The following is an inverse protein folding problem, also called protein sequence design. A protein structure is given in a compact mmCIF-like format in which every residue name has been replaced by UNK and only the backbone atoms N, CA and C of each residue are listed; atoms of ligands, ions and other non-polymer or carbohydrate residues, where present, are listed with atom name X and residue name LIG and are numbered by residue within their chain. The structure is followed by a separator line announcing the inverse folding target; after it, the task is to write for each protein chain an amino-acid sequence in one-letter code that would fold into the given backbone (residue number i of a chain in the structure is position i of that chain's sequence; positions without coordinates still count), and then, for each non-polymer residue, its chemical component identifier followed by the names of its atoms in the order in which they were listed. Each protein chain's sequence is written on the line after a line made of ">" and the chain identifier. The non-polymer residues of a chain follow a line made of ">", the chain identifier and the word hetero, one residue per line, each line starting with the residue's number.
data_IF_975972221490
#
_entry.id   IF_975972221490
#
_cell.length_a   1.000
_cell.length_b   1.000
_cell.length_c   1.000
_cell.angle_alpha   90.00
_cell.angle_beta   90.00
_cell.angle_gamma   90.00
#
_symmetry.space_group_name_H-M   'P 1'
#
loop_
_entity.id
_entity.type
_entity.pdbx_description
1 polymer ?
#
# COMPACT_ATOMS: atom_id res chain seq x y z
N UNK A 1 -18.15 79.31 3.27
CA UNK A 1 -17.26 78.35 2.73
C UNK A 1 -17.36 77.33 3.45
N UNK A 2 -18.33 76.17 2.82
CA UNK A 2 -18.57 75.30 3.64
C UNK A 2 -17.56 74.06 3.42
N UNK A 3 -16.83 73.49 4.24
CA UNK A 3 -15.71 72.53 3.65
C UNK A 3 -15.92 71.02 4.05
N UNK A 4 -16.64 70.18 2.94
CA UNK A 4 -16.96 69.20 2.69
C UNK A 4 -15.74 68.09 3.48
N UNK A 5 -15.91 67.19 3.99
CA UNK A 5 -14.78 65.91 4.58
C UNK A 5 -15.03 64.82 3.69
N UNK A 6 -14.85 64.66 2.57
CA UNK A 6 -14.26 63.45 2.31
C UNK A 6 -14.69 62.27 2.73
N UNK A 7 -14.71 61.43 3.74
CA UNK A 7 -14.81 59.91 4.33
C UNK A 7 -14.17 59.27 3.55
N UNK A 8 -12.99 58.46 3.11
CA UNK A 8 -12.80 57.02 2.51
C UNK A 8 -12.67 56.28 3.51
N UNK A 9 -13.81 55.52 2.85
CA UNK A 9 -14.11 53.95 3.50
C UNK A 9 -13.10 52.84 3.32
N UNK A 10 -11.80 52.75 3.64
CA UNK A 10 -11.17 51.42 3.10
C UNK A 10 -11.62 50.16 3.49
N UNK A 11 -12.63 49.79 2.86
CA UNK A 11 -13.57 48.09 3.04
C UNK A 11 -12.05 47.52 2.76
N UNK A 12 -11.37 46.92 3.62
CA UNK A 12 -10.20 45.87 3.70
C UNK A 12 -11.12 44.30 3.71
N UNK A 13 -11.20 44.16 2.58
CA UNK A 13 -11.92 42.78 2.31
C UNK A 13 -10.46 41.48 2.96
N UNK A 14 -10.69 41.26 4.27
CA UNK A 14 -9.51 40.05 4.57
C UNK A 14 -10.51 38.81 4.03
N UNK A 15 -9.52 38.62 3.03
CA UNK A 15 -9.92 37.41 1.64
C UNK A 15 -9.10 36.30 3.07
N UNK A 16 -10.03 35.69 3.96
CA UNK A 16 -9.55 34.66 4.30
C UNK A 16 -8.98 34.02 3.57
N UNK A 17 -7.59 33.44 3.20
CA UNK A 17 -7.22 32.47 2.34
C UNK A 17 -7.58 30.92 3.21
N UNK A 18 -8.50 30.42 3.40
CA UNK A 18 -8.00 29.25 4.41
C UNK A 18 -7.30 28.23 3.65
N UNK A 19 -6.19 28.36 3.79
CA UNK A 19 -5.30 26.85 3.45
C UNK A 19 -6.53 25.80 2.98
N UNK A 20 -6.38 25.42 2.07
CA UNK A 20 -7.34 23.80 1.91
C UNK A 20 -6.37 22.68 2.94
N UNK A 21 -6.93 22.47 3.66
CA UNK A 21 -5.69 21.15 4.68
C UNK A 21 -5.31 19.94 4.13
N UNK A 22 -4.44 19.82 3.62
CA UNK A 22 -4.21 18.46 2.78
C UNK A 22 -3.33 17.50 4.27
N UNK A 23 -3.32 16.41 3.47
CA UNK A 23 -2.76 14.93 4.32
C UNK A 23 -1.86 14.24 3.14
N UNK A 24 -1.18 13.63 3.75
CA UNK A 24 -0.27 12.94 3.34
C UNK A 24 0.24 11.11 4.30
N UNK A 25 -0.23 10.71 3.37
CA UNK A 25 0.34 8.97 4.10
C UNK A 25 1.97 8.81 3.94
N UNK A 26 2.57 8.51 4.43
CA UNK A 26 4.15 8.31 4.30
C UNK A 26 4.35 6.89 5.40
N UNK A 27 5.27 5.94 4.92
CA UNK A 27 5.78 4.80 4.65
C UNK A 27 6.86 4.21 4.04
N UNK A 28 6.47 2.80 4.23
CA UNK A 28 8.02 2.01 3.74
C UNK A 28 7.43 0.87 2.95
N UNK A 29 8.12 0.77 1.78
CA UNK A 29 7.24 -0.81 1.33
C UNK A 29 8.83 -0.93 1.08
N UNK A 30 8.84 -2.99 0.67
CA UNK A 30 9.70 -3.65 0.97
C UNK A 30 10.44 -4.22 1.98
N UNK A 31 10.87 -5.51 1.87
CA UNK A 31 11.66 -6.13 3.70
C UNK A 31 12.75 -6.76 3.08
N UNK A 32 12.96 -7.54 4.29
CA UNK A 32 14.63 -8.39 3.44
C UNK A 32 14.25 -8.94 2.09
N UNK A 33 13.88 -8.66 1.15
CA UNK A 33 13.50 -9.11 -0.11
C UNK A 33 13.69 -8.03 -1.29
N UNK A 34 13.43 -6.89 -0.73
CA UNK A 34 13.53 -5.80 -1.11
C UNK A 34 14.40 -4.63 -0.37
N UNK A 35 15.29 -5.15 0.22
CA UNK A 35 16.70 -4.08 0.73
C UNK A 35 16.62 -3.83 1.84
N UNK A 36 15.95 -4.20 3.21
CA UNK A 36 15.48 -3.46 4.29
C UNK A 36 16.85 -3.97 5.18
N UNK A 37 17.05 -2.68 5.38
CA UNK A 37 18.60 -2.61 6.01
C UNK A 37 18.38 -3.18 7.84
N UNK A 38 18.32 -4.52 8.07
CA UNK A 38 17.82 -4.95 9.35
C UNK A 38 18.76 -4.64 10.33
N UNK A 39 19.91 -4.19 10.21
CA UNK A 39 21.10 -3.32 11.31
C UNK A 39 20.63 -2.34 11.77
N UNK A 40 19.78 -1.20 10.98
CA UNK A 40 19.43 -0.28 11.73
C UNK A 40 17.80 0.40 11.43
N UNK A 41 17.34 -0.07 10.15
CA UNK A 41 16.65 0.75 9.41
C UNK A 41 14.76 1.00 10.92
N UNK A 42 14.80 -0.70 11.63
CA UNK A 42 14.00 -0.73 12.91
C UNK A 42 14.23 0.35 13.92
N UNK A 43 15.51 0.53 14.22
CA UNK A 43 15.99 1.18 15.48
C UNK A 43 15.47 2.70 14.79
N UNK A 44 15.85 3.15 13.49
CA UNK A 44 15.60 4.53 12.83
C UNK A 44 14.28 4.55 13.10
N UNK A 45 13.16 3.74 12.78
CA UNK A 45 12.24 3.60 12.50
C UNK A 45 10.85 3.96 13.90
N UNK A 46 11.77 3.48 15.64
CA UNK A 46 10.89 3.46 16.47
C UNK A 46 11.53 4.56 17.00
N UNK A 47 12.84 5.21 16.80
CA UNK A 47 13.19 6.48 17.02
C UNK A 47 12.47 7.78 16.89
N UNK A 48 12.21 7.75 15.43
CA UNK A 48 11.54 8.22 14.39
C UNK A 48 10.16 9.01 15.45
N UNK A 49 9.53 7.55 14.95
CA UNK A 49 7.90 7.33 15.79
C UNK A 49 7.98 8.01 17.72
N UNK A 50 8.71 7.65 18.21
CA UNK A 50 9.23 8.43 19.58
C UNK A 50 9.70 9.74 19.81
N UNK A 51 10.28 10.15 18.99
CA UNK A 51 10.73 11.33 18.78
C UNK A 51 9.75 12.49 17.95
N UNK A 52 8.65 12.13 17.23
CA UNK A 52 7.67 12.70 16.41
C UNK A 52 6.29 12.18 16.61
N UNK A 53 5.43 12.53 17.63
CA UNK A 53 3.85 11.85 17.96
C UNK A 53 2.68 12.33 16.73
N UNK A 54 3.43 13.46 16.48
CA UNK A 54 2.53 13.84 15.10
C UNK A 54 2.81 12.67 13.91
N UNK A 55 4.11 12.19 13.53
CA UNK A 55 4.33 11.42 12.43
C UNK A 55 3.08 9.98 12.50
N UNK A 56 2.72 9.32 11.39
CA UNK A 56 2.71 8.14 11.22
C UNK A 56 2.49 7.70 10.11
N UNK A 57 2.86 6.34 10.18
CA UNK A 57 3.54 5.14 8.89
C UNK A 57 2.87 4.39 8.70
N UNK A 58 2.80 3.28 7.23
CA UNK A 58 2.09 2.70 6.48
C UNK A 58 3.24 1.68 6.71
N UNK A 59 2.86 0.08 6.86
CA UNK A 59 4.27 -0.17 6.66
C UNK A 59 3.66 -1.56 5.41
N UNK A 60 4.40 -1.73 4.43
CA UNK A 60 3.98 -2.39 3.38
C UNK A 60 5.51 -3.48 3.34
N UNK A 61 5.25 -4.56 4.45
CA UNK A 61 7.18 -5.43 4.85
C UNK A 61 6.59 -6.52 4.96
N UNK A 62 7.53 -7.23 4.41
CA UNK A 62 7.47 -9.22 3.62
C UNK A 62 7.33 -9.31 4.86
N UNK A 63 6.68 -10.48 5.94
CA UNK A 63 6.18 -10.75 7.20
C UNK A 63 7.67 -11.50 8.18
N UNK A 64 8.20 -12.14 6.81
CA UNK A 64 9.91 -13.15 6.90
C UNK A 64 10.77 -11.99 7.23
N UNK A 65 10.70 -10.38 7.10
CA UNK A 65 11.43 -9.81 7.93
C UNK A 65 11.72 -9.44 9.66
N UNK A 66 10.32 -9.66 9.79
CA UNK A 66 10.73 -9.74 11.51
C UNK A 66 10.90 -10.74 12.48
N UNK A 67 11.46 -11.61 11.65
CA UNK A 67 11.98 -13.05 12.03
C UNK A 67 13.59 -12.54 11.96
N UNK A 68 13.91 -12.06 10.90
CA UNK A 68 15.39 -11.62 10.78
C UNK A 68 15.75 -10.48 11.93
N UNK A 69 14.68 -9.19 11.47
CA UNK A 69 14.97 -8.47 12.99
C UNK A 69 14.87 -8.99 14.37
N UNK A 70 13.53 -9.50 14.80
CA UNK A 70 13.51 -10.07 16.07
C UNK A 70 15.27 -10.85 16.57
N UNK A 71 15.92 -11.65 15.62
CA UNK A 71 17.14 -12.40 15.85
C UNK A 71 18.80 -11.61 15.42
N UNK A 72 18.57 -10.31 15.02
CA UNK A 72 20.00 -9.81 14.40
C UNK A 72 19.46 -8.26 15.06
N UNK A 73 18.13 -7.73 15.79
CA UNK A 73 18.29 -6.27 16.08
C UNK A 73 16.91 -6.63 17.57
N UNK A 74 17.55 -6.93 18.50
CA UNK A 74 16.06 -7.54 19.15
C UNK A 74 15.33 -6.67 19.93
N UNK A 75 16.36 -5.60 20.58
CA UNK A 75 16.12 -4.54 21.64
C UNK A 75 15.08 -3.63 20.28
N UNK A 76 15.30 -3.14 19.38
CA UNK A 76 14.41 -2.40 17.93
C UNK A 76 13.06 -3.32 17.96
N UNK A 77 13.25 -4.19 17.56
CA UNK A 77 12.32 -5.31 17.82
C UNK A 77 10.92 -5.07 18.79
N UNK A 78 11.60 -5.43 19.98
CA UNK A 78 10.49 -5.23 21.03
C UNK A 78 10.22 -3.66 21.13
N UNK A 79 11.09 -2.52 21.11
CA UNK A 79 10.21 -1.43 20.86
C UNK A 79 9.46 -1.24 19.56
N UNK A 80 9.71 -1.99 18.31
CA UNK A 80 8.80 -1.88 17.33
C UNK A 80 7.90 -2.22 17.79
N UNK A 81 7.36 -3.33 18.47
CA UNK A 81 5.94 -4.18 19.03
C UNK A 81 5.18 -3.87 19.76
N UNK A 82 5.54 -2.63 20.72
CA UNK A 82 5.27 -2.34 21.76
C UNK A 82 4.57 -1.08 20.78
N UNK A 83 4.90 -0.50 19.91
CA UNK A 83 4.49 0.61 19.04
C UNK A 83 3.36 0.08 17.66
N UNK A 84 3.67 -0.92 17.34
CA UNK A 84 2.76 -1.44 16.36
C UNK A 84 1.19 -1.38 16.23
N UNK A 85 1.14 -1.64 17.73
CA UNK A 85 0.02 -1.69 17.81
C UNK A 85 -1.03 0.05 17.98
N UNK A 86 -0.20 0.84 17.82
CA UNK A 86 -0.56 2.52 18.43
C UNK A 86 -1.19 2.53 17.06
N UNK A 87 -1.75 3.99 17.36
CA UNK A 87 -2.39 4.64 16.29
C UNK A 87 -1.30 5.66 15.10
N UNK A 88 -0.06 4.97 15.51
CA UNK A 88 1.34 5.88 14.59
C UNK A 88 1.66 5.18 13.41
N UNK A 89 1.14 3.69 13.71
CA UNK A 89 1.84 2.41 12.63
C UNK A 89 0.08 1.70 12.03
N UNK A 90 0.38 1.42 11.03
CA UNK A 90 -0.70 0.80 10.12
C UNK A 90 -0.05 -0.28 8.96
N UNK A 91 -0.51 -1.68 9.28
CA UNK A 91 0.11 -2.53 8.35
C UNK A 91 -0.66 -2.27 7.07
N UNK A 92 -0.53 -2.53 5.85
CA UNK A 92 -1.05 -2.00 4.35
C UNK A 92 -1.48 -3.57 3.30
N UNK A 93 -0.24 -4.11 3.38
CA UNK A 93 -0.29 -4.89 2.64
C UNK A 93 0.33 -6.23 3.64
N UNK A 94 -0.40 -6.89 3.96
CA UNK A 94 0.14 -8.38 4.82
C UNK A 94 0.03 -9.50 3.98
N UNK A 95 0.40 -9.16 2.82
CA UNK A 95 0.37 -10.40 1.96
C UNK A 95 2.05 -11.07 1.97
N UNK A 96 1.94 -11.93 2.06
CA UNK A 96 3.21 -13.02 2.41
C UNK A 96 4.48 -12.46 1.99
N UNK A 97 4.36 -11.92 0.63
CA UNK A 97 5.86 -11.57 -0.33
C UNK A 97 5.41 -10.77 -1.51
N UNK A 98 4.08 -10.15 -0.91
CA UNK A 98 3.74 -8.77 -1.95
C UNK A 98 4.01 -8.77 -4.02
N UNK A 99 3.15 -9.91 -4.22
CA UNK A 99 2.91 -10.63 -5.51
C UNK A 99 2.16 -9.16 -5.97
N UNK A 100 2.59 -9.49 -7.59
CA UNK A 100 1.99 -8.79 -8.57
C UNK A 100 0.30 -9.94 -8.95
N UNK A 101 -0.27 -9.86 -8.46
CA UNK A 101 -1.55 -10.24 -7.96
C UNK A 101 -2.51 -10.38 -9.40
N UNK A 102 -2.14 -9.81 -10.17
CA UNK A 102 -2.51 -10.52 -11.48
C UNK A 102 -1.77 -11.37 -12.68
N UNK A 103 -0.46 -11.93 -11.99
CA UNK A 103 0.62 -12.67 -12.42
C UNK A 103 0.52 -14.14 -11.86
N UNK A 104 -0.44 -14.39 -10.44
CA UNK A 104 -0.85 -15.15 -10.27
C UNK A 104 -2.42 -15.98 -10.02
N UNK A 105 -2.67 -17.19 -9.40
CA UNK A 105 -3.48 -17.94 -8.99
C UNK A 105 -4.84 -17.19 -8.52
N UNK A 106 -5.69 -17.10 -8.58
CA UNK A 106 -6.84 -17.01 -6.92
C UNK A 106 -6.32 -17.66 -6.14
N UNK A 107 -6.03 -19.12 -6.02
CA UNK A 107 -5.52 -19.51 -4.76
C UNK A 107 -4.36 -19.22 -4.03
N UNK A 108 -3.18 -18.54 -4.79
CA UNK A 108 -2.18 -18.35 -4.59
C UNK A 108 -2.61 -17.08 -3.82
N UNK A 109 -2.81 -16.03 -4.37
CA UNK A 109 -3.78 -14.56 -3.49
C UNK A 109 -4.35 -15.08 -2.28
N UNK A 110 -5.02 -16.11 -2.00
CA UNK A 110 -6.13 -16.41 -0.82
C UNK A 110 -4.72 -16.80 -0.05
N UNK A 111 -3.99 -17.50 -0.57
CA UNK A 111 -2.54 -18.21 0.50
C UNK A 111 -1.59 -17.08 0.96
N UNK A 112 -1.47 -15.98 -0.26
CA UNK A 112 -0.51 -14.77 0.51
C UNK A 112 -1.16 -14.17 1.34
N UNK A 113 -2.23 -13.70 1.59
CA UNK A 113 -3.11 -13.05 2.51
C UNK A 113 -3.21 -14.20 4.09
N UNK A 114 -3.30 -15.45 3.31
CA UNK A 114 -3.50 -16.13 4.90
C UNK A 114 -2.13 -16.31 5.59
N UNK A 115 -1.43 -16.84 5.03
CA UNK A 115 0.37 -16.70 5.28
C UNK A 115 0.68 -15.17 6.28
N UNK A 116 0.44 -14.62 5.23
CA UNK A 116 0.57 -13.07 5.50
C UNK A 116 0.42 -12.51 6.90
N UNK A 117 -0.90 -12.62 6.84
CA UNK A 117 -1.86 -12.36 7.98
C UNK A 117 -1.21 -13.01 9.31
N UNK A 118 -1.23 -14.17 9.48
CA UNK A 118 -1.13 -15.32 10.34
C UNK A 118 0.34 -15.17 10.68
N UNK A 119 0.95 -14.42 10.00
CA UNK A 119 2.43 -14.17 10.18
C UNK A 119 2.90 -13.22 10.93
N UNK A 120 2.40 -12.17 10.04
CA UNK A 120 2.13 -10.61 11.35
C UNK A 120 1.60 -10.96 12.40
N UNK A 121 0.50 -11.48 12.64
CA UNK A 121 0.34 -11.84 13.87
C UNK A 121 0.77 -12.31 14.97
N UNK A 122 1.50 -13.37 14.52
CA UNK A 122 2.24 -13.93 15.69
C UNK A 122 3.73 -13.28 15.85
N UNK A 123 4.43 -11.97 15.04
CA UNK A 123 4.90 -11.27 15.45
C UNK A 123 4.36 -10.17 16.69
N UNK A 124 3.33 -9.43 15.68
CA UNK A 124 2.85 -8.59 16.41
C UNK A 124 1.18 -8.94 16.69
N UNK A 125 0.53 -9.11 18.08
CA UNK A 125 -0.63 -10.17 18.16
C UNK A 125 -1.27 -8.74 18.38
N UNK A 126 -2.85 -9.25 17.88
CA UNK A 126 -3.92 -8.03 17.69
C UNK A 126 -3.90 -7.18 16.75
N UNK A 127 -2.89 -7.07 15.64
CA UNK A 127 -3.09 -6.47 14.52
C UNK A 127 -4.52 -6.33 13.58
N UNK A 128 -4.78 -5.05 13.44
CA UNK A 128 -6.13 -4.78 12.44
C UNK A 128 -5.95 -4.71 11.34
N UNK A 129 -5.81 -5.62 10.25
CA UNK A 129 -5.75 -5.14 8.94
C UNK A 129 -7.03 -4.12 8.15
N UNK A 130 -7.30 -2.97 8.26
CA UNK A 130 -8.98 -2.97 7.60
C UNK A 130 -8.16 -2.04 6.33
N UNK A 131 -7.40 -1.62 5.98
CA UNK A 131 -7.44 -0.62 4.72
C UNK A 131 -6.16 -2.26 3.61
N UNK A 132 -6.15 -1.76 2.35
CA UNK A 132 -5.30 -2.20 1.58
C UNK A 132 -4.84 -1.19 0.56
N UNK A 133 -3.07 -0.79 1.01
CA UNK A 133 -2.20 -0.39 -0.16
C UNK A 133 -1.55 -0.99 -0.35
N UNK A 134 -0.74 -0.46 -1.54
CA UNK A 134 1.04 -0.55 -1.94
C UNK A 134 1.38 0.30 -2.37
N UNK A 135 2.58 -0.04 -2.55
CA UNK A 135 3.92 0.99 -3.19
C UNK A 135 3.20 0.90 -5.02
N UNK A 136 3.81 -0.83 -5.04
CA UNK A 136 3.73 -1.09 -6.47
C UNK A 136 2.18 -1.90 -7.15
N UNK A 137 1.87 -1.90 -7.65
CA UNK A 137 0.46 -2.48 -8.20
C UNK A 137 -0.01 -3.80 -8.38
N UNK A 138 -0.33 -3.89 -6.77
CA UNK A 138 -0.53 -5.64 -6.47
C UNK A 138 -1.76 -5.63 -6.79
N UNK A 139 -2.45 -5.57 -7.60
CA UNK A 139 -4.16 -5.72 -7.90
C UNK A 139 -4.73 -6.36 -8.86
N UNK A 140 -5.92 -6.89 -8.63
CA UNK A 140 -6.45 -7.85 -9.83
C UNK A 140 -7.93 -7.14 -9.68
N UNK A 141 -8.83 -7.70 -11.06
CA UNK A 141 -10.34 -6.65 -10.75
C UNK A 141 -10.94 -8.39 -9.32
N UNK A 142 -10.53 -9.17 -9.16
CA UNK A 142 -11.52 -10.20 -8.05
C UNK A 142 -11.31 -9.77 -6.93
N UNK A 143 -9.75 -8.62 -6.64
CA UNK A 143 -9.53 -8.18 -5.74
C UNK A 143 -10.66 -7.71 -3.83
N UNK A 144 -11.42 -7.27 -4.66
CA UNK A 144 -12.41 -6.61 -3.59
C UNK A 144 -13.16 -7.99 -2.65
N UNK A 145 -13.27 -8.92 -3.57
CA UNK A 145 -13.99 -9.87 -3.02
C UNK A 145 -13.35 -10.76 -2.00
N UNK A 146 -12.04 -11.02 -2.44
CA UNK A 146 -10.79 -11.40 -1.60
C UNK A 146 -10.58 -10.56 0.09
N UNK A 147 -10.67 -9.33 -0.27
CA UNK A 147 -9.87 -8.54 0.86
C UNK A 147 -11.24 -8.56 1.87
N UNK A 148 -12.83 -8.18 1.45
CA UNK A 148 -13.77 -8.43 2.15
C UNK A 148 -13.75 -9.87 2.83
N UNK A 149 -13.46 -11.09 2.18
CA UNK A 149 -13.33 -12.31 2.94
C UNK A 149 -12.33 -11.97 4.54
N UNK A 150 -10.92 -11.24 4.21
CA UNK A 150 -9.74 -11.08 4.89
C UNK A 150 -10.09 -9.86 6.21
N UNK A 151 -11.39 -9.59 6.07
CA UNK A 151 -12.06 -8.38 6.78
C UNK A 151 -11.71 -6.68 6.53
N UNK A 152 -11.18 -6.58 5.30
CA UNK A 152 -10.51 -4.97 4.59
C UNK A 152 -11.90 -4.86 4.59
N UNK A 153 -11.82 -3.21 5.22
CA UNK A 153 -12.96 -2.41 4.69
C UNK A 153 -12.57 -1.43 3.87
N UNK A 154 -11.19 -0.62 3.85
CA UNK A 154 -10.88 0.02 2.59
C UNK A 154 -9.86 -0.45 1.70
N UNK A 155 -10.13 0.26 0.57
CA UNK A 155 -9.02 0.14 -0.26
C UNK A 155 -8.01 1.22 -0.67
N UNK A 156 -7.15 1.02 -1.19
CA UNK A 156 -6.73 2.29 -2.21
C UNK A 156 -5.68 2.14 -3.09
N UNK A 157 -6.16 2.89 -4.30
CA UNK A 157 -5.63 2.22 -5.56
C UNK A 157 -5.03 3.71 -5.93
N UNK A 158 -5.14 4.30 -5.26
CA UNK A 158 -3.62 5.51 -5.78
C UNK A 158 -1.93 5.13 -5.13
N UNK A 159 -1.49 4.98 -6.38
CA UNK A 159 0.13 4.60 -6.29
C UNK A 159 0.41 5.35 -6.98
N UNK A 160 1.32 6.28 -6.83
CA UNK A 160 1.90 7.27 -7.07
C UNK A 160 3.49 6.94 -8.11
N UNK A 161 3.68 5.71 -7.63
CA UNK A 161 4.42 5.17 -8.47
C UNK A 161 4.29 4.44 -10.06
N UNK A 162 4.18 4.94 -11.07
CA UNK A 162 3.62 4.78 -12.43
C UNK A 162 4.60 3.53 -13.38
N UNK A 163 5.72 3.57 -12.70
CA UNK A 163 6.83 2.75 -13.53
C UNK A 163 6.85 1.19 -13.39
N UNK A 164 7.10 1.04 -12.05
CA UNK A 164 7.57 -0.34 -11.73
C UNK A 164 6.70 -1.69 -11.76
N UNK A 165 5.07 -1.57 -11.89
CA UNK A 165 4.35 -2.27 -12.12
C UNK A 165 2.99 -2.08 -12.95
N UNK A 166 3.22 -0.62 -13.02
CA UNK A 166 2.43 -0.22 -13.74
C UNK A 166 1.19 0.30 -12.88
N UNK A 167 0.10 1.23 -13.37
CA UNK A 167 -0.75 2.05 -12.38
C UNK A 167 -2.39 1.52 -12.50
N UNK A 168 -3.07 1.97 -11.84
CA UNK A 168 -4.34 2.05 -11.83
C UNK A 168 -4.76 3.53 -12.69
N UNK A 169 -5.91 3.29 -13.55
CA UNK A 169 -6.47 4.23 -14.27
C UNK A 169 -6.83 5.33 -13.10
N UNK A 170 -6.84 6.74 -13.53
CA UNK A 170 -7.32 7.77 -12.74
C UNK A 170 -8.51 7.73 -12.84
N UNK A 171 -9.46 8.01 -11.73
CA UNK A 171 -10.29 8.85 -11.45
C UNK A 171 -10.88 9.69 -10.90
N UNK A 172 -12.14 10.53 -10.76
CA UNK A 172 -12.68 12.14 -10.32
C UNK A 172 -12.44 12.44 -9.23
N UNK A 173 -13.25 11.37 -8.46
CA UNK A 173 -13.91 11.38 -7.46
C UNK A 173 -12.83 11.39 -5.78
N UNK A 174 -12.90 11.67 -4.68
CA UNK A 174 -12.01 11.64 -3.75
C UNK A 174 -12.22 10.13 -3.06
N UNK A 175 -13.35 9.45 -3.11
CA UNK A 175 -14.23 8.21 -2.64
C UNK A 175 -14.90 7.63 -4.27
N UNK A 176 -14.18 6.00 -4.16
CA UNK A 176 -15.56 5.65 -5.31
C UNK A 176 -15.31 3.77 -4.70
N UNK A 177 -16.66 3.26 -4.74
CA UNK A 177 -17.42 1.51 -4.50
C UNK A 177 -15.88 0.84 -5.71
N UNK A 178 -14.46 0.65 -5.40
CA UNK A 178 -14.31 -0.57 -5.83
C UNK A 178 -15.35 -1.71 -6.11
N UNK A 179 -15.67 -2.45 -7.03
CA UNK A 179 -16.72 -3.22 -7.31
C UNK A 179 -15.91 -4.59 -8.24
N UNK A 180 -16.02 -5.83 -7.11
CA UNK A 180 -15.55 -6.98 -8.42
C UNK A 180 -16.48 -7.32 -9.31
N UNK A 181 -15.98 -8.48 -9.96
CA UNK A 181 -16.95 -9.33 -10.34
C UNK A 181 -17.92 -9.79 -10.11
N UNK A 182 -18.21 -10.27 -9.13
CA UNK A 182 -18.90 -10.65 -8.25
C UNK A 182 -20.13 -9.86 -7.60
N UNK A 183 -20.20 -8.76 -7.58
CA UNK A 183 -20.62 -7.34 -7.06
C UNK A 183 -20.18 -7.05 -5.53
N UNK A 184 -19.45 -7.67 -5.36
CA UNK A 184 -18.59 -7.23 -4.01
C UNK A 184 -17.96 -5.72 -4.06
N UNK A 185 -18.17 -4.98 -3.29
CA UNK A 185 -17.83 -3.57 -3.58
C UNK A 185 -16.80 -3.24 -2.33
N UNK A 186 -16.20 -2.26 -2.58
CA UNK A 186 -15.15 -2.06 -1.31
C UNK A 186 -14.59 -0.35 -1.32
N UNK A 187 -14.99 -0.22 -0.22
CA UNK A 187 -14.47 1.62 -0.51
C UNK A 187 -12.97 2.27 -0.76
N UNK A 188 -12.75 3.08 -1.98
CA UNK A 188 -11.17 3.11 -1.95
C UNK A 188 -11.02 4.72 -2.43
N UNK A 189 -9.96 4.82 -2.01
CA UNK A 189 -9.36 6.10 -2.30
C UNK A 189 -8.69 5.78 -3.87
N UNK A 190 -9.17 6.58 -4.55
CA UNK A 190 -8.65 6.24 -6.14
C UNK A 190 -7.71 7.40 -6.44
N UNK A 191 -6.92 6.76 -7.51
CA UNK A 191 -6.26 7.87 -8.15
C UNK A 191 -7.15 8.78 -8.68
N UNK A 192 -6.30 10.52 -8.13
CA UNK A 192 -7.52 11.49 -8.94
C UNK A 192 -7.29 12.18 -10.61
N UNK A 193 -7.98 12.10 -11.17
CA UNK A 193 -7.79 12.45 -12.42
C UNK A 193 -6.83 13.56 -12.72
N UNK A 194 -6.57 14.44 -11.70
CA UNK A 194 -5.59 15.62 -11.32
C UNK A 194 -4.60 15.43 -11.34
N UNK A 195 -4.08 14.20 -10.82
CA UNK A 195 -2.69 13.52 -11.12
C UNK A 195 -1.80 13.41 -11.96
N UNK A 196 -0.67 14.37 -12.20
CA UNK A 196 -0.07 14.39 -13.39
C UNK A 196 1.38 13.73 -12.96
N UNK A 197 1.75 13.46 -14.37
CA UNK A 197 3.62 12.88 -13.92
C UNK A 197 4.25 14.42 -12.85
N UNK A 198 4.89 14.05 -12.07
CA UNK A 198 6.37 15.20 -11.78
C UNK A 198 7.05 15.47 -12.58
N UNK A 199 7.01 16.94 -12.53
CA UNK A 199 8.06 17.80 -13.42
C UNK A 199 9.21 17.38 -13.59
N UNK A 200 9.87 16.65 -14.86
CA UNK A 200 11.11 16.21 -14.58
C UNK A 200 11.36 14.57 -14.15
N UNK A 201 10.09 13.63 -13.65
CA UNK A 201 9.60 12.67 -13.01
C UNK A 201 9.45 11.77 -15.05
N UNK A 202 9.96 10.84 -14.86
CA UNK A 202 9.13 9.64 -15.90
C UNK A 202 8.09 8.78 -15.20
N UNK A 203 8.42 8.23 -13.60
CA UNK A 203 7.85 7.49 -13.61
C UNK A 203 7.03 7.83 -11.58
N UNK A 204 6.76 8.90 -11.24
CA UNK A 204 6.26 9.44 -10.23
C UNK A 204 5.70 10.38 -10.27
N UNK A 205 4.02 10.56 -10.12
CA UNK A 205 2.89 11.66 -9.76
C UNK A 205 3.13 12.80 -9.01
N UNK A 206 2.71 13.92 -9.09
CA UNK A 206 2.67 14.88 -8.04
C UNK A 206 2.12 14.54 -6.76
N UNK A 207 1.60 13.54 -6.75
CA UNK A 207 1.21 13.08 -5.26
C UNK A 207 1.45 12.23 -4.50
N UNK A 208 2.95 11.98 -5.13
CA UNK A 208 4.21 11.42 -4.14
C UNK A 208 5.28 12.52 -3.24
N UNK A 209 4.88 13.71 -3.77
CA UNK A 209 5.64 14.61 -3.07
C UNK A 209 4.20 15.64 -2.47
N UNK A 210 3.05 15.69 -2.52
CA UNK A 210 1.98 16.70 -2.56
C UNK A 210 2.13 17.92 -2.27
N UNK A 211 2.86 18.44 -3.31
CA UNK A 211 3.75 19.22 -3.87
C UNK A 211 2.35 20.57 -4.00
N UNK A 212 2.62 21.83 -4.11
CA UNK A 212 1.59 23.13 -3.92
C UNK A 212 1.12 23.02 -5.69
N UNK A 213 1.74 22.59 -6.49
CA UNK A 213 1.27 22.13 -7.89
C UNK A 213 -0.61 21.00 -7.86
N UNK A 214 0.02 20.22 -7.08
CA UNK A 214 -0.53 19.18 -6.93
C UNK A 214 -2.41 19.25 -6.37
N UNK A 215 -1.72 20.09 -4.95
CA UNK A 215 -2.88 20.93 -4.08
C UNK A 215 -3.34 21.81 -4.91
N UNK A 216 -3.22 22.70 -5.54
CA UNK A 216 -4.03 23.27 -6.68
C UNK A 216 -4.58 22.94 -7.56
N UNK A 217 -4.10 21.66 -8.60
CA UNK A 217 -4.74 21.25 -9.34
C UNK A 217 -6.08 20.37 -8.20
N UNK A 218 -5.88 19.58 -7.30
CA UNK A 218 -6.71 18.79 -6.58
C UNK A 218 -7.64 20.11 -6.20
N UNK A 219 -8.13 21.17 -5.66
CA UNK A 219 -8.41 22.40 -5.46
C UNK A 219 -9.35 22.49 -7.05
N UNK A 220 -8.73 23.16 -8.10
CA UNK A 220 -9.60 22.81 -9.20
C UNK A 220 -10.45 21.60 -9.84
N UNK A 221 -10.52 20.38 -9.04
CA UNK A 221 -10.82 19.52 -9.07
C UNK A 221 -12.04 18.99 -8.38
N UNK A 222 -12.29 19.52 -7.63
CA UNK A 222 -13.33 19.77 -6.45
C UNK A 222 -12.85 19.02 -4.99
N UNK A 223 -11.59 18.08 -5.13
CA UNK A 223 -11.52 17.40 -4.30
C UNK A 223 -11.13 18.47 -2.69
N UNK A 224 -11.47 17.91 -1.79
CA UNK A 224 -12.16 18.71 -0.55
C UNK A 224 -10.82 18.56 0.60
N UNK A 225 -10.28 16.99 0.41
CA UNK A 225 -9.28 16.47 1.41
C UNK A 225 -8.20 16.28 0.69
N UNK A 226 -7.17 16.64 0.17
CA UNK A 226 -6.20 16.30 -0.60
C UNK A 226 -5.54 15.39 -0.13
N UNK A 227 -5.28 14.29 -0.52
CA UNK A 227 -3.65 13.62 0.00
C UNK A 227 -3.15 12.94 -0.80
N UNK A 228 -1.59 13.29 -0.74
CA UNK A 228 -0.57 12.95 -0.84
C UNK A 228 -0.33 11.62 -0.27
N UNK A 229 1.02 10.63 -1.17
CA UNK A 229 1.10 9.21 -0.62
C UNK A 229 2.95 9.41 -1.16
N UNK A 230 3.32 8.59 -0.30
CA UNK A 230 4.82 7.63 -0.64
C UNK A 230 5.38 7.15 0.36
N UNK A 231 5.42 5.42 -0.23
CA UNK A 231 6.06 4.34 0.30
C UNK A 231 7.05 4.18 -0.52
N UNK A 232 8.63 4.84 1.02
CA UNK A 232 9.82 4.61 0.27
C UNK A 232 10.03 3.08 0.20
N UNK A 233 11.31 2.93 -0.40
CA UNK A 233 11.79 1.60 -0.56
C UNK A 233 12.57 1.93 0.77
N UNK A 234 12.44 0.59 2.12
CA UNK A 234 13.01 0.49 2.93
C UNK A 234 13.93 0.63 3.26
N UNK A 235 14.91 0.40 2.11
CA UNK A 235 16.39 0.35 1.51
C UNK A 235 17.10 2.03 1.76
N UNK A 236 16.32 2.84 1.52
CA UNK A 236 16.63 3.89 1.21
C UNK A 236 17.09 5.05 2.83
N UNK A 237 18.63 5.34 2.77
CA UNK A 237 18.54 5.81 4.43
C UNK A 237 17.75 7.18 4.64
N UNK A 238 17.38 8.09 3.52
CA UNK A 238 16.21 9.12 3.93
C UNK A 238 15.40 8.86 3.78
N UNK A 239 14.72 8.44 3.70
CA UNK A 239 13.08 7.80 4.27
C UNK A 239 12.99 7.81 5.31
N UNK A 240 11.76 7.97 6.24
CA UNK A 240 10.15 8.75 5.36
C UNK A 240 10.49 10.28 4.95
N UNK A 241 9.65 11.04 4.43
CA UNK A 241 9.69 11.96 3.83
C UNK A 241 9.81 13.10 5.15
N UNK A 242 9.55 12.81 6.59
CA UNK A 242 9.50 13.50 8.02
C UNK A 242 11.61 13.64 8.36
N UNK A 243 11.30 14.83 8.05
CA UNK A 243 12.51 15.89 8.61
C UNK A 243 12.96 15.86 6.94
N UNK A 244 12.51 15.72 5.84
CA UNK A 244 13.10 16.19 4.48
C UNK A 244 12.92 17.54 4.19
N UNK A 245 11.89 18.11 4.76
CA UNK A 245 11.24 19.35 4.56
C UNK A 245 10.21 19.61 3.17
N UNK A 246 10.36 18.09 2.82
CA UNK A 246 9.25 18.44 1.60
C UNK A 246 7.64 18.66 1.64
N UNK A 247 7.41 17.51 2.63
CA UNK A 247 6.40 17.58 3.05
C UNK A 247 5.74 18.73 3.94
N UNK A 248 6.76 18.90 5.33
CA UNK A 248 6.25 20.41 5.87
C UNK A 248 6.13 21.66 5.73
N UNK A 249 6.49 21.93 4.47
CA UNK A 249 6.29 22.98 3.40
C UNK A 249 4.45 23.47 3.28
N UNK A 250 3.87 22.37 3.01
CA UNK A 250 2.54 22.36 2.49
C UNK A 250 1.37 22.15 3.97
N UNK A 251 2.52 22.27 5.31
CA UNK A 251 1.41 21.99 6.22
C UNK A 251 0.38 20.70 5.85
N UNK A 252 0.87 19.80 5.90
CA UNK A 252 0.20 18.55 5.64
C UNK A 252 0.41 17.65 7.05
N UNK A 253 -0.97 17.33 7.15
CA UNK A 253 -1.22 16.34 8.03
C UNK A 253 -0.81 14.77 7.89
N UNK A 254 0.31 14.10 8.56
CA UNK A 254 0.64 13.02 8.27
C UNK A 254 -0.58 12.09 8.99
N UNK A 255 -0.82 10.84 8.50
CA UNK A 255 -2.23 9.83 8.42
C UNK A 255 -1.88 8.90 8.21
N UNK A 256 -2.29 7.58 8.87
CA UNK A 256 -2.44 6.31 8.40
C UNK A 256 -3.62 6.33 7.46
N UNK A 257 -3.63 5.76 6.57
CA UNK A 257 -4.93 4.96 5.09
C UNK A 257 -6.22 5.40 6.01
N UNK A 258 -6.09 4.20 7.02
CA UNK A 258 -7.26 3.67 7.86
C UNK A 258 -7.93 4.96 8.67
N UNK A 259 -6.71 6.51 9.09
CA UNK A 259 -7.35 7.22 9.94
C UNK A 259 -7.78 8.12 8.99
N UNK A 260 -7.32 8.38 7.23
CA UNK A 260 -7.77 9.56 6.45
C UNK A 260 -9.03 8.88 6.13
N UNK A 261 -9.34 7.77 5.95
CA UNK A 261 -10.75 7.39 5.07
C UNK A 261 -11.69 7.47 6.78
N UNK A 262 -11.54 6.81 7.47
CA UNK A 262 -12.22 6.99 8.59
C UNK A 262 -12.69 8.54 9.07
N UNK A 263 -12.00 9.12 9.53
CA UNK A 263 -12.09 10.54 9.85
C UNK A 263 -11.95 12.11 9.25
N UNK A 264 -11.85 11.71 7.50
CA UNK A 264 -11.35 12.77 7.09
C UNK A 264 -12.12 12.77 5.69
N UNK A 265 -11.91 11.42 4.99
CA UNK A 265 -12.58 11.18 3.86
C UNK A 265 -13.33 10.31 4.32
N UNK A 266 -14.58 11.42 5.30
CA UNK A 266 -16.24 10.47 5.49
C UNK A 266 -17.03 10.53 4.18
N UNK A 267 -16.99 9.52 3.67
CA UNK A 267 -18.32 9.53 3.31
C UNK A 267 -18.83 8.28 2.46
N UNK A 268 -20.14 8.19 2.22
CA UNK A 268 -20.68 6.98 1.06
C UNK A 268 -20.25 8.06 0.12
N UNK A 269 -19.87 6.46 -0.97
CA UNK A 269 -20.15 7.55 -2.62
C UNK A 269 -21.24 6.01 -3.26
N UNK A 270 -21.87 7.07 -3.85
CA UNK A 270 -22.90 6.27 -5.33
C UNK A 270 -22.11 5.70 -6.57
N UNK A 271 -20.72 6.19 -6.90
CA UNK A 271 -20.19 5.97 -7.39
C UNK A 271 -19.37 4.74 -7.59
N UNK A 272 -19.55 3.70 -8.35
CA UNK A 272 -19.16 2.28 -8.39
C UNK A 272 -18.09 2.35 -9.74
N UNK A 273 -16.83 1.50 -9.59
CA UNK A 273 -15.80 1.51 -10.25
C UNK A 273 -15.21 0.10 -10.07
N UNK A 274 -15.78 -0.34 -11.15
CA UNK A 274 -15.41 -2.13 -11.87
C UNK A 274 -14.48 -1.48 -12.50
N UNK A 275 -12.78 -2.34 -12.33
CA UNK A 275 -11.84 -2.49 -13.75
C UNK A 275 -11.59 -3.77 -14.03
N UNK A 276 -10.81 -4.10 -15.70
CA UNK A 276 -10.70 -5.53 -15.59
C UNK A 276 -8.76 -5.18 -15.81
N UNK A 277 -8.51 -6.45 -15.86
CA UNK A 277 -7.25 -6.97 -15.73
C UNK A 277 -6.30 -5.61 -16.82
N UNK A 278 -6.89 -5.14 -17.84
CA UNK A 278 -6.37 -4.36 -18.85
C UNK A 278 -5.99 -2.69 -18.09
N UNK A 279 -7.50 -2.78 -17.62
CA UNK A 279 -7.17 -1.34 -16.63
C UNK A 279 -5.75 -0.92 -15.59
N UNK A 280 -5.44 -2.21 -15.21
CA UNK A 280 -4.31 -2.41 -14.45
C UNK A 280 -2.67 -2.13 -15.89
N UNK A 281 -2.63 -0.81 -15.90
CA UNK A 281 -1.43 -0.16 -17.05
C UNK A 281 -0.02 -0.80 -16.70
N UNK A 282 0.11 -2.21 -16.98
CA UNK A 282 2.05 -2.19 -16.70
C UNK A 282 2.31 -2.01 -17.25
N UNK A 283 3.75 -1.48 -17.35
CA UNK A 283 4.66 -1.27 -17.44
C UNK A 283 5.51 -2.09 -18.14
N UNK A 284 5.66 -2.18 -20.00
CA UNK A 284 6.13 -3.57 -21.00
C UNK A 284 7.22 -4.20 -20.20
N UNK A 285 8.16 -3.73 -19.31
CA UNK A 285 9.05 -4.33 -19.07
C UNK A 285 8.85 -5.29 -17.62
N UNK A 286 7.66 -5.47 -16.72
CA UNK A 286 7.85 -5.92 -15.79
C UNK A 286 6.80 -6.80 -15.14
N UNK A 287 6.91 -7.89 -14.73
CA UNK A 287 6.51 -8.68 -13.85
C UNK A 287 6.23 -9.64 -15.40
N UNK A 288 5.41 -10.10 -15.91
CA UNK A 288 5.47 -12.08 -16.61
C UNK A 288 6.49 -11.58 -17.94
N UNK A 289 6.74 -9.99 -18.39
CA UNK A 289 7.82 -9.87 -19.65
C UNK A 289 8.93 -9.73 -19.62
N UNK A 290 9.73 -9.27 -18.19
CA UNK A 290 10.92 -10.04 -17.87
C UNK A 290 11.64 -10.73 -17.62
N UNK A 291 10.73 -11.51 -16.69
CA UNK A 291 10.93 -12.71 -15.99
C UNK A 291 10.39 -14.14 -16.61
N UNK A 292 10.06 -13.70 -18.00
CA UNK A 292 8.87 -15.04 -18.25
C UNK A 292 9.05 -16.60 -18.09
N UNK A 293 10.42 -17.16 -17.60
CA UNK A 293 10.65 -18.29 -17.25
C UNK A 293 10.18 -18.85 -15.99
N UNK A 294 10.35 -17.88 -15.24
CA UNK A 294 10.07 -17.84 -13.66
C UNK A 294 8.35 -17.47 -13.28
N UNK A 295 7.77 -16.63 -14.10
CA UNK A 295 6.58 -16.56 -14.47
C UNK A 295 5.88 -18.19 -14.78
N UNK A 296 6.23 -19.03 -15.22
CA UNK A 296 5.82 -20.01 -16.08
C UNK A 296 6.21 -20.84 -15.07
N UNK A 297 7.47 -21.40 -14.85
CA UNK A 297 7.55 -22.00 -13.70
C UNK A 297 6.84 -21.67 -12.40
N UNK A 298 6.39 -21.17 -12.03
CA UNK A 298 5.57 -20.49 -10.77
C UNK A 298 3.81 -21.11 -11.15
N UNK A 299 3.27 -20.50 -12.35
CA UNK A 299 2.47 -20.99 -12.42
C UNK A 299 2.21 -22.48 -12.72
N UNK A 300 3.26 -23.45 -13.39
CA UNK A 300 3.34 -24.73 -12.84
C UNK A 300 3.34 -25.29 -12.00
N UNK A 301 4.30 -25.08 -10.50
CA UNK A 301 4.05 -24.67 -9.23
C UNK A 301 2.97 -24.95 -8.73
N UNK A 302 2.12 -23.65 -9.10
CA UNK A 302 0.86 -23.89 -8.54
C UNK A 302 -0.02 -24.57 -8.73
N UNK A 303 -0.31 -24.89 -10.16
CA UNK A 303 -1.06 -26.20 -10.07
C UNK A 303 -0.58 -27.49 -9.72
N UNK A 304 0.88 -27.97 -9.56
CA UNK A 304 1.40 -28.92 -8.76
C UNK A 304 0.92 -29.06 -7.17
N UNK A 305 1.33 -27.69 -6.49
CA UNK A 305 0.72 -28.15 -5.10
C UNK A 305 -0.57 -28.09 -5.13
N UNK A 306 -1.53 -27.15 -6.05
CA UNK A 306 -2.90 -27.57 -5.69
C UNK A 306 -3.38 -29.09 -5.81
N UNK A 307 -2.84 -29.59 -7.00
CA UNK A 307 -2.95 -31.23 -7.49
C UNK A 307 -2.19 -31.93 -5.92
N UNK A 308 -1.52 -31.77 -5.64
CA UNK A 308 -1.02 -32.33 -4.12
C UNK A 308 -1.41 -32.33 -3.15
N UNK A 309 -2.12 -31.01 -2.92
CA UNK A 309 -3.15 -31.51 -1.57
C UNK A 309 -4.31 -32.34 -1.89
N UNK A 310 -4.87 -32.13 -3.61
CA UNK A 310 -5.97 -32.94 -3.69
C UNK A 310 -5.90 -34.52 -3.37
N UNK A 311 -4.70 -34.69 -4.10
CA UNK A 311 -4.25 -36.62 -4.32
C UNK A 311 -4.29 -36.57 -2.61
N UNK A 312 -3.80 -35.67 -2.21
CA UNK A 312 -3.40 -36.23 -0.38
C UNK A 312 -4.73 -36.55 0.36
N UNK A 313 -6.03 -34.93 -0.07
CA UNK A 313 -7.08 -35.70 0.45
C UNK A 313 -7.60 -36.82 0.10
N UNK A 314 -7.62 -37.33 -1.27
CA UNK A 314 -7.95 -38.58 -1.90
C UNK A 314 -7.28 -39.96 -0.91
N UNK A 315 -6.02 -40.13 -0.93
CA UNK A 315 -5.34 -41.04 -0.54
C UNK A 315 -5.84 -40.68 0.63
N UNK A 316 -5.83 -40.07 1.45
CA UNK A 316 -6.55 -40.27 3.12
C UNK A 316 -8.20 -41.25 2.96
N UNK A 317 -8.68 -40.67 2.33
CA UNK A 317 -9.92 -41.26 1.95
C UNK A 317 -10.28 -42.54 1.82
N UNK A 318 -9.45 -42.94 0.84
CA UNK A 318 -8.90 -44.38 0.66
C UNK A 318 -8.65 -45.48 1.64
N UNK A 319 -6.70 -44.88 2.01
CA UNK A 319 -5.89 -45.54 2.41
C UNK A 319 -5.81 -44.88 3.62
N UNK A 320 -6.89 -43.77 3.98
CA UNK A 320 -6.21 -43.25 5.32
C UNK A 320 -5.01 -42.70 5.61
N UNK A 321 -4.17 -42.56 4.34
CA UNK A 321 -2.82 -41.91 4.23
C UNK A 321 -3.13 -40.29 4.76
N UNK A 322 -1.99 -39.85 6.04
CA UNK A 322 -1.93 -38.74 6.02
C UNK A 322 -0.49 -37.64 5.51
N UNK A 323 -0.58 -36.74 4.38
CA UNK A 323 0.24 -36.10 4.57
C UNK A 323 0.78 -35.09 5.27
N UNK A 324 2.14 -34.71 5.60
CA UNK A 324 3.06 -34.01 6.39
C UNK A 324 2.40 -32.83 6.18
N UNK A 325 1.74 -31.57 6.79
CA UNK A 325 1.09 -30.46 6.79
C UNK A 325 2.49 -29.83 6.60
N UNK A 326 3.18 -29.87 7.41
CA UNK A 326 4.44 -28.82 7.27
C UNK A 326 5.10 -28.99 5.83
N UNK A 327 4.81 -29.93 5.51
CA UNK A 327 5.90 -30.22 4.06
C UNK A 327 4.86 -29.64 2.71
N UNK A 328 4.08 -29.43 2.99
CA UNK A 328 2.82 -28.51 1.95
C UNK A 328 2.63 -27.04 2.26
N UNK A 329 2.84 -26.52 4.09
CA UNK A 329 3.22 -25.01 4.46
C UNK A 329 4.58 -24.59 3.87
N UNK A 330 5.27 -25.59 3.77
CA UNK A 330 6.78 -25.43 3.09
C UNK A 330 6.52 -25.41 1.66
N UNK A 331 6.11 -25.92 1.26
CA UNK A 331 5.71 -26.30 -0.79
C UNK A 331 5.01 -24.48 -0.95
N UNK A 332 3.97 -23.99 -0.04
CA UNK A 332 3.28 -23.18 -0.48
C UNK A 332 4.70 -21.58 0.36
N UNK A 333 5.08 -21.75 1.37
CA UNK A 333 5.87 -20.68 1.66
C UNK A 333 7.04 -20.51 0.32
N UNK A 334 7.23 -21.17 0.37
CA UNK A 334 8.58 -21.63 -0.85
C UNK A 334 8.08 -20.45 -2.57
N UNK A 335 6.81 -20.97 -2.85
CA UNK A 335 6.56 -20.52 -3.74
C UNK A 335 5.86 -19.25 -3.50
N UNK A 336 5.57 -18.73 -2.47
CA UNK A 336 4.69 -17.71 -2.39
C UNK A 336 6.13 -16.67 -2.23
N UNK A 337 7.84 -16.57 -2.08
CA UNK A 337 8.55 -16.05 -2.10
C UNK A 337 8.85 -15.63 -3.48
N UNK A 338 8.90 -17.13 -4.16
CA UNK A 338 9.12 -17.12 -5.88
C UNK A 338 8.11 -16.20 -6.55
N UNK A 339 6.54 -15.89 -5.91
CA UNK A 339 5.78 -15.09 -6.94
C UNK A 339 6.43 -13.47 -6.07
N UNK A 340 7.38 -13.05 -5.27
CA UNK A 340 7.75 -11.36 -4.81
C UNK A 340 7.86 -11.00 -6.23
N UNK A 341 7.57 -9.61 -6.13
CA UNK A 341 7.27 -8.74 -7.44
C UNK A 341 9.04 -8.26 -7.82
N UNK A 342 9.90 -8.15 -7.13
CA UNK A 342 10.94 -8.13 -7.36
C UNK A 342 11.85 -9.26 -7.84
N UNK A 343 11.32 -10.45 -7.82
CA UNK A 343 11.94 -11.77 -8.18
C UNK A 343 11.80 -11.68 -9.45
N UNK A 344 10.45 -11.15 -10.03
CA UNK A 344 10.18 -10.68 -11.71
C UNK A 344 10.46 -9.50 -11.94
N UNK A 345 11.28 -8.72 -11.46
CA UNK A 345 11.70 -7.67 -12.43
C UNK A 345 13.52 -7.29 -11.90
N UNK A 346 13.68 -8.14 -11.19
CA UNK A 346 14.94 -7.52 -10.21
C UNK A 346 16.16 -9.08 -10.99
N UNK A 347 16.67 -9.02 -11.61
CA UNK A 347 17.70 -10.29 -11.93
C UNK A 347 18.96 -9.97 -11.03
N UNK A 348 18.55 -10.85 -10.14
CA UNK A 348 19.67 -10.75 -8.64
C UNK A 348 20.70 -11.84 -9.51
N UNK A 349 22.12 -11.83 -9.26
CA UNK A 349 23.25 -12.43 -9.32
C UNK A 349 23.42 -13.11 -8.49
#
# INVERSE_FOLDING_TARGET
>A
MSKIYIILLTVFFYANVYSQQAYFVDGYHGGIYGHYPVKWKTQFIVDQLAMHPDWRICMEIEPETWDTVRVQTPEAYLRFKEMATSNQVEFMNPTYAQPYCYNISGESIIRQFQYGIAKINKHFPGMDFVTYSVEEPCFTSCLPQILKQFGFKYAVLKCPNTCWGGYTAAYGGELVNWVGPDGTAILTVPRYACEKLEPGSTWQTTAWGNSDAYLKDCRNAGIKHPVGMCFQDAGWKNGPWLGSGKNTKNNSIYMTWRDYIKNVSIGKTDDNWSFSQEDIHVNLMWGSQVLQKIAQEVRVSENRIVMAEKMSVMAYLENKYICRQADMDEAWRTLMLAQHHDSWIVPYK
#
